data_IF_781195842054
#
_entry.id   IF_781195842054
#
_cell.length_a   1.000
_cell.length_b   1.000
_cell.length_c   1.000
_cell.angle_alpha   90.00
_cell.angle_beta   90.00
_cell.angle_gamma   90.00
#
_symmetry.space_group_name_H-M   'P 1'
#
loop_
_entity.id
_entity.type
_entity.pdbx_description
1 polymer ?
#
# COMPACT_ATOMS: atom_id res chain seq x y z
N UNK A 1 25.11 -50.34 22.38
CA UNK A 1 24.51 -50.41 21.19
C UNK A 1 24.57 -48.59 20.77
N UNK A 2 25.38 -48.23 20.05
CA UNK A 2 25.30 -47.56 19.14
C UNK A 2 24.20 -46.70 18.67
N UNK A 3 23.58 -45.59 19.11
CA UNK A 3 22.45 -44.80 18.88
C UNK A 3 22.85 -44.20 17.39
N UNK A 4 21.74 -44.19 16.50
CA UNK A 4 22.15 -43.78 14.98
C UNK A 4 21.56 -42.67 15.03
N UNK A 5 22.42 -41.04 14.22
CA UNK A 5 22.26 -39.78 14.20
C UNK A 5 20.62 -39.75 13.25
N UNK A 6 19.80 -39.14 13.81
CA UNK A 6 18.75 -38.81 13.66
C UNK A 6 19.11 -37.43 12.14
N UNK A 7 18.98 -37.71 11.08
CA UNK A 7 19.02 -37.30 9.92
C UNK A 7 17.84 -36.20 9.98
N UNK A 8 18.66 -35.23 9.37
CA UNK A 8 17.86 -33.60 9.79
C UNK A 8 17.29 -33.40 8.88
N UNK A 9 16.00 -32.83 8.73
CA UNK A 9 14.91 -32.91 7.62
C UNK A 9 15.08 -31.46 7.13
N UNK A 10 15.69 -31.41 6.17
CA UNK A 10 15.52 -30.35 5.45
C UNK A 10 14.44 -29.21 5.54
N UNK A 11 14.40 -28.08 5.92
CA UNK A 11 13.07 -27.27 5.78
C UNK A 11 12.67 -27.50 4.54
N UNK A 12 11.06 -27.62 4.14
CA UNK A 12 10.13 -27.50 2.60
C UNK A 12 10.64 -26.76 2.97
N UNK A 13 10.45 -25.91 1.56
CA UNK A 13 10.40 -24.61 0.93
C UNK A 13 8.46 -24.56 1.08
N UNK A 14 7.89 -24.10 1.80
CA UNK A 14 6.49 -24.24 1.57
C UNK A 14 6.88 -22.89 0.56
N UNK A 15 6.23 -23.75 -0.58
CA UNK A 15 5.49 -22.72 -1.84
C UNK A 15 4.81 -21.86 -1.01
N UNK A 16 4.46 -20.27 -1.31
CA UNK A 16 3.72 -19.08 -0.55
C UNK A 16 2.19 -19.62 -1.82
N UNK A 17 1.13 -19.81 -1.05
CA UNK A 17 0.12 -20.57 -1.68
C UNK A 17 -0.70 -19.46 -2.34
N UNK A 18 -0.43 -18.80 -3.94
CA UNK A 18 -1.20 -17.77 -4.82
C UNK A 18 -2.44 -18.53 -4.78
N UNK A 19 -3.53 -17.73 -4.36
CA UNK A 19 -4.64 -17.56 -4.13
C UNK A 19 -5.51 -17.12 -5.52
N UNK A 20 -4.63 -16.12 -6.24
CA UNK A 20 -5.25 -16.04 -7.35
C UNK A 20 -4.81 -16.38 -8.29
N UNK A 21 -4.07 -17.45 -8.67
CA UNK A 21 -3.91 -18.37 -9.81
C UNK A 21 -5.03 -18.95 -10.29
N UNK A 22 -5.87 -19.74 -9.11
CA UNK A 22 -6.86 -20.45 -9.20
C UNK A 22 -7.75 -19.53 -8.99
N UNK A 23 -8.04 -18.51 -8.48
CA UNK A 23 -9.26 -17.37 -8.06
C UNK A 23 -8.98 -15.79 -9.11
N UNK A 24 -8.77 -16.21 -10.36
CA UNK A 24 -8.68 -14.15 -10.95
C UNK A 24 -9.42 -13.59 -10.91
N UNK A 25 -10.68 -13.76 -10.84
CA UNK A 25 -11.86 -12.92 -10.16
C UNK A 25 -11.30 -12.12 -9.02
N UNK A 26 -10.68 -12.53 -7.93
CA UNK A 26 -10.20 -11.82 -6.35
C UNK A 26 -9.30 -10.39 -7.12
N UNK A 27 -8.75 -10.47 -7.78
CA UNK A 27 -7.90 -9.34 -8.62
C UNK A 27 -9.08 -8.56 -8.92
N UNK A 28 -10.01 -8.47 -9.58
CA UNK A 28 -10.85 -7.63 -10.35
C UNK A 28 -11.99 -6.59 -9.42
N UNK A 29 -12.81 -5.72 -10.14
CA UNK A 29 -13.32 -4.84 -9.59
C UNK A 29 -14.90 -5.15 -9.32
N UNK A 30 -15.28 -4.51 -8.22
CA UNK A 30 -16.43 -5.07 -6.98
C UNK A 30 -16.95 -6.51 -6.78
N UNK A 31 -16.39 -6.87 -5.60
CA UNK A 31 -16.62 -8.14 -4.92
C UNK A 31 -18.13 -7.14 -4.37
N UNK A 32 -19.17 -7.91 -4.29
CA UNK A 32 -20.54 -7.56 -3.57
C UNK A 32 -20.17 -7.46 -1.80
N UNK A 33 -20.81 -6.79 -1.27
CA UNK A 33 -20.76 -6.90 -0.10
C UNK A 33 -20.87 -7.89 0.53
N UNK A 34 -20.22 -8.37 1.51
CA UNK A 34 -20.33 -9.98 1.82
C UNK A 34 -21.23 -9.70 3.08
N UNK A 35 -22.52 -9.79 3.04
CA UNK A 35 -23.23 -9.67 4.62
C UNK A 35 -23.35 -10.38 5.56
N UNK A 36 -21.98 -11.21 6.01
CA UNK A 36 -21.66 -12.19 6.70
C UNK A 36 -20.39 -12.19 6.80
N UNK A 37 -19.87 -11.44 8.08
CA UNK A 37 -18.58 -11.92 8.50
C UNK A 37 -17.86 -13.46 8.86
N UNK A 38 -18.26 -14.17 8.20
CA UNK A 38 -17.57 -15.87 9.27
C UNK A 38 -16.99 -16.43 8.20
N UNK A 39 -15.83 -17.07 9.29
CA UNK A 39 -14.37 -17.39 8.72
C UNK A 39 -13.64 -17.23 7.57
N UNK A 40 -13.20 -15.55 8.13
CA UNK A 40 -11.80 -15.59 7.32
C UNK A 40 -11.10 -16.09 8.37
N UNK A 41 -9.61 -16.53 7.55
CA UNK A 41 -8.38 -17.92 8.46
C UNK A 41 -7.96 -16.38 9.46
N UNK A 42 -8.20 -15.85 10.33
CA UNK A 42 -7.67 -15.11 11.03
C UNK A 42 -5.79 -15.46 11.78
N UNK A 43 -6.29 -16.79 11.86
CA UNK A 43 -4.71 -17.56 12.21
C UNK A 43 -3.78 -17.52 11.50
N UNK A 44 -3.67 -16.87 10.19
CA UNK A 44 -2.94 -17.27 9.34
C UNK A 44 -2.29 -15.99 8.44
N UNK A 45 -1.91 -14.66 9.69
CA UNK A 45 -1.78 -13.32 9.00
C UNK A 45 -3.03 -12.18 8.52
N UNK A 46 -3.97 -12.97 7.55
CA UNK A 46 -4.97 -12.08 6.92
C UNK A 46 -5.68 -11.17 7.74
N UNK A 47 -5.26 -9.83 7.82
CA UNK A 47 -6.17 -9.10 8.21
C UNK A 47 -7.28 -8.08 7.82
N UNK A 48 -7.21 -8.03 6.45
CA UNK A 48 -8.19 -7.81 5.92
C UNK A 48 -8.53 -8.32 4.33
N UNK A 49 -9.57 -8.68 4.12
CA UNK A 49 -10.02 -9.21 2.15
C UNK A 49 -9.75 -8.41 1.29
N UNK A 50 -8.94 -8.29 0.43
CA UNK A 50 -8.77 -7.10 -0.61
C UNK A 50 -10.04 -6.22 -1.35
N UNK A 51 -10.12 -5.13 -1.24
CA UNK A 51 -11.40 -4.67 -1.89
C UNK A 51 -10.47 -3.19 -2.34
N UNK A 52 -10.97 -2.73 -3.45
CA UNK A 52 -10.04 -1.97 -4.06
C UNK A 52 -10.72 -0.70 -3.74
N UNK A 53 -9.85 0.55 -3.10
CA UNK A 53 -10.88 1.55 -2.98
C UNK A 53 -11.34 2.44 -4.60
N UNK A 54 -12.65 2.32 -4.42
CA UNK A 54 -13.31 3.53 -5.62
C UNK A 54 -12.54 4.50 -5.73
N UNK A 55 -12.61 5.00 -7.19
CA UNK A 55 -11.96 6.08 -7.39
C UNK A 55 -12.09 7.31 -7.35
N UNK A 56 -13.82 7.32 -7.03
CA UNK A 56 -14.43 8.77 -7.04
C UNK A 56 -14.24 8.91 -5.23
N UNK A 57 -14.28 8.11 -4.68
CA UNK A 57 -13.57 8.74 -2.93
C UNK A 57 -12.34 9.31 -2.84
N UNK A 58 -11.07 7.99 -3.44
CA UNK A 58 -9.87 8.65 -3.41
C UNK A 58 -9.31 9.88 -4.19
N UNK A 59 -10.56 10.56 -4.94
CA UNK A 59 -10.46 11.97 -6.05
C UNK A 59 -11.10 12.90 -4.25
N UNK A 60 -11.85 12.40 -4.31
CA UNK A 60 -12.84 13.37 -2.96
C UNK A 60 -11.76 13.38 -1.64
N UNK A 61 -10.87 11.99 -1.08
CA UNK A 61 -10.21 12.28 -0.40
C UNK A 61 -8.79 12.72 -0.85
N UNK A 62 -8.06 12.61 -1.34
CA UNK A 62 -6.72 13.48 -2.49
C UNK A 62 -7.50 14.95 -2.08
N UNK A 63 -8.64 15.79 -2.56
CA UNK A 63 -8.82 17.05 -2.71
C UNK A 63 -8.58 17.65 -1.12
N UNK A 64 -8.70 16.69 -0.12
CA UNK A 64 -8.82 16.95 1.52
C UNK A 64 -7.68 17.53 1.89
N UNK A 65 -6.83 16.40 1.14
CA UNK A 65 -5.19 16.20 1.74
C UNK A 65 -4.18 18.00 1.55
N UNK A 66 -3.83 17.92 2.49
CA UNK A 66 -2.27 19.12 2.05
C UNK A 66 -1.15 18.47 2.33
N UNK A 67 -0.41 18.26 1.02
CA UNK A 67 1.15 18.69 1.47
C UNK A 67 1.44 19.64 1.26
N UNK A 68 1.38 19.55 2.74
CA UNK A 68 2.19 21.47 3.02
C UNK A 68 3.77 21.66 3.22
N UNK A 69 4.45 20.42 2.62
CA UNK A 69 5.73 20.73 2.62
C UNK A 69 6.58 20.28 1.36
N UNK A 70 6.78 21.29 0.49
CA UNK A 70 7.34 21.02 -0.65
C UNK A 70 8.70 20.52 -0.86
N UNK A 71 8.61 19.19 -1.90
CA UNK A 71 10.22 18.62 -2.18
C UNK A 71 9.92 17.49 -0.08
N UNK A 72 9.36 17.60 0.23
CA UNK A 72 9.26 16.69 1.47
C UNK A 72 8.11 14.92 1.87
N UNK A 73 7.34 15.69 1.81
CA UNK A 73 5.90 14.85 1.78
C UNK A 73 6.04 13.34 1.08
N UNK A 74 5.80 12.73 1.27
CA UNK A 74 5.21 10.78 1.50
C UNK A 74 4.44 10.51 1.87
N UNK A 75 4.31 9.14 1.31
CA UNK A 75 2.31 8.61 1.34
C UNK A 75 3.05 7.05 1.81
N UNK A 76 2.49 6.56 2.78
CA UNK A 76 2.43 4.98 3.22
C UNK A 76 1.30 4.80 2.94
N UNK A 77 0.73 3.87 2.18
CA UNK A 77 -0.24 2.99 2.39
C UNK A 77 0.06 1.46 2.91
N UNK A 78 -1.14 1.18 3.71
CA UNK A 78 -0.90 -0.15 4.86
C UNK A 78 -1.84 -1.16 4.60
N UNK A 79 -1.27 -2.05 3.64
CA UNK A 79 -2.05 -2.92 3.16
C UNK A 79 -2.80 -2.50 1.51
N UNK A 80 -1.47 -2.14 0.89
CA UNK A 80 -2.05 -1.40 -0.02
C UNK A 80 -2.62 -2.24 -1.08
N UNK A 81 -2.80 -3.38 -1.27
CA UNK A 81 -3.41 -4.36 -2.74
C UNK A 81 -2.86 -4.29 -3.63
N UNK A 82 -3.37 -3.96 -4.60
CA UNK A 82 -2.89 -3.42 -5.78
C UNK A 82 -2.76 -2.57 -6.39
N UNK A 83 -2.06 -1.70 -5.27
CA UNK A 83 -1.15 -0.53 -5.39
C UNK A 83 -2.32 0.98 -6.13
N UNK A 84 -3.35 0.50 -6.43
CA UNK A 84 -4.26 1.77 -7.00
C UNK A 84 -4.26 2.93 -6.25
N UNK A 85 -4.27 2.94 -4.82
CA UNK A 85 -3.98 4.38 -4.20
C UNK A 85 -3.12 4.55 -4.06
N UNK A 86 -1.66 4.76 -4.65
CA UNK A 86 -0.66 4.83 -4.73
C UNK A 86 -0.78 5.61 -6.23
N UNK A 87 -0.59 4.58 -7.29
CA UNK A 87 -1.00 5.22 -8.77
C UNK A 87 -1.60 6.17 -8.23
N UNK A 88 -2.93 6.42 -7.79
CA UNK A 88 -3.73 7.48 -8.29
C UNK A 88 -3.48 8.63 -7.24
N UNK A 89 -2.66 8.96 -6.24
CA UNK A 89 -1.69 9.61 -5.14
C UNK A 89 -0.91 10.08 -6.09
N UNK A 90 0.47 9.22 -6.72
CA UNK A 90 0.88 9.33 -7.74
C UNK A 90 0.84 10.19 -8.95
N UNK A 91 -0.26 9.96 -9.87
CA UNK A 91 -0.68 10.90 -10.74
C UNK A 91 -1.69 12.01 -9.54
N UNK A 92 -2.30 12.13 -9.24
CA UNK A 92 -2.87 13.48 -8.89
C UNK A 92 -1.72 14.38 -7.94
N UNK A 93 -1.22 14.15 -7.65
CA UNK A 93 -0.04 14.99 -7.20
C UNK A 93 1.60 14.86 -7.78
N UNK A 94 1.69 16.44 -8.43
CA UNK A 94 3.18 16.44 -8.92
C UNK A 94 3.90 16.01 -7.92
N UNK A 95 5.48 15.91 -8.41
CA UNK A 95 6.50 15.58 -7.38
C UNK A 95 6.91 16.46 -6.43
N UNK A 96 6.22 17.71 -6.92
CA UNK A 96 6.74 19.06 -6.11
C UNK A 96 5.97 18.71 -4.49
N UNK A 97 5.02 18.38 -4.71
CA UNK A 97 4.14 18.31 -3.51
C UNK A 97 4.24 16.58 -2.72
N UNK A 98 4.37 15.67 -4.22
CA UNK A 98 4.63 14.32 -2.96
C UNK A 98 5.47 13.49 -3.59
N UNK A 99 6.78 13.51 -2.92
CA UNK A 99 7.57 12.92 -3.40
C UNK A 99 8.06 11.68 -3.69
N UNK A 100 7.51 10.56 -2.62
CA UNK A 100 7.03 9.15 -2.77
C UNK A 100 6.00 8.36 -2.78
N UNK A 101 5.69 7.32 -2.89
CA UNK A 101 4.50 6.58 -2.50
C UNK A 101 5.07 5.25 -1.73
N UNK A 102 4.54 4.43 -0.96
CA UNK A 102 5.34 3.36 -0.88
C UNK A 102 4.15 2.65 0.13
N UNK A 103 3.49 1.33 -1.19
CA UNK A 103 3.19 0.17 -0.08
C UNK A 103 3.30 -0.60 0.23
N UNK A 104 2.59 -0.99 1.41
CA UNK A 104 2.77 -2.49 2.03
C UNK A 104 1.84 -3.39 2.14
N UNK A 105 2.23 -4.48 1.48
CA UNK A 105 1.01 -5.83 1.85
C UNK A 105 1.60 -7.41 2.46
N UNK A 106 1.20 -8.23 3.17
CA UNK A 106 1.34 -9.07 3.39
C UNK A 106 0.99 -10.13 2.35
N UNK A 107 -0.10 -10.12 1.22
CA UNK A 107 -0.01 -10.97 0.06
C UNK A 107 1.10 -10.79 -1.05
N UNK A 108 2.15 -11.10 -0.85
CA UNK A 108 3.30 -11.25 -2.13
C UNK A 108 2.52 -11.22 -3.37
N UNK A 109 1.86 -12.60 -3.67
CA UNK A 109 0.93 -12.61 -5.21
C UNK A 109 0.02 -11.47 -5.41
N UNK A 110 -0.74 -10.46 -4.42
CA UNK A 110 -1.28 -9.38 -5.02
C UNK A 110 -0.52 -8.57 -5.46
N UNK A 111 0.60 -8.56 -4.35
CA UNK A 111 1.85 -7.20 -4.68
C UNK A 111 2.87 -7.39 -6.33
N UNK A 112 3.12 -8.62 -6.34
CA UNK A 112 3.51 -8.95 -8.04
C UNK A 112 2.95 -9.22 -8.96
N UNK A 113 1.13 -9.10 -8.92
CA UNK A 113 -0.03 -8.65 -9.64
C UNK A 113 0.07 -7.38 -10.08
N UNK A 114 0.22 -6.50 -8.85
CA UNK A 114 0.07 -5.24 -8.60
C UNK A 114 1.02 -4.90 -9.91
N UNK A 115 2.49 -4.87 -9.38
CA UNK A 115 3.79 -4.63 -10.23
C UNK A 115 3.44 -5.19 -11.40
N UNK A 116 3.60 -6.03 -11.89
CA UNK A 116 3.21 -6.77 -13.13
C UNK A 116 2.12 -5.68 -14.11
N UNK A 117 0.77 -5.35 -13.45
CA UNK A 117 0.11 -4.31 -13.65
C UNK A 117 0.69 -3.29 -14.42
N UNK A 118 1.27 -2.73 -13.38
CA UNK A 118 2.06 -1.22 -13.37
C UNK A 118 3.35 -0.93 -14.78
N UNK A 119 3.66 -2.07 -14.68
CA UNK A 119 4.62 -2.53 -15.86
C UNK A 119 3.92 -3.00 -17.34
N UNK A 120 3.48 -3.75 -16.86
CA UNK A 120 2.37 -3.60 -18.38
C UNK A 120 1.92 -2.65 -19.20
N UNK A 121 1.56 -1.42 -17.79
CA UNK A 121 0.47 -0.63 -18.56
C UNK A 121 1.88 0.15 -19.87
N UNK A 122 3.14 -0.38 -19.39
CA UNK A 122 4.07 0.03 -20.26
C UNK A 122 3.65 -0.55 -21.73
N UNK A 123 3.16 -1.26 -22.07
CA UNK A 123 2.72 -1.83 -23.51
C UNK A 123 2.11 -1.90 -24.30
N UNK A 124 0.88 -1.16 -23.86
CA UNK A 124 -0.57 -0.56 -24.83
C UNK A 124 -0.36 0.95 -25.54
N UNK A 125 0.69 0.99 -26.29
CA UNK A 125 0.34 1.97 -27.56
C UNK A 125 -1.09 1.63 -27.86
N UNK A 126 -1.78 2.33 -27.86
CA UNK A 126 -3.15 2.48 -29.15
C UNK A 126 -2.80 3.05 -30.41
N UNK A 127 -2.45 1.90 -31.17
CA UNK A 127 -1.74 2.89 -32.35
C UNK A 127 -3.51 3.03 -33.11
N UNK A 128 -3.67 4.71 -32.99
CA UNK A 128 -4.48 5.35 -33.29
C UNK A 128 -4.32 5.60 -34.98
N UNK A 129 -4.94 5.38 -35.90
CA UNK A 129 -4.12 5.72 -37.72
C UNK A 129 -4.17 7.57 -37.82
N UNK A 130 -4.71 8.04 -36.75
CA UNK A 130 -5.52 9.20 -37.32
C UNK A 130 -5.24 10.59 -36.42
N UNK A 131 -4.65 10.82 -35.11
CA UNK A 131 -3.96 11.31 -34.67
C UNK A 131 -2.69 12.30 -34.68
N UNK A 132 -2.85 13.69 -35.75
CA UNK A 132 -1.73 14.50 -35.64
C UNK A 132 -1.64 15.72 -34.25
N UNK A 133 -2.68 14.88 -32.94
CA UNK A 133 -2.01 16.09 -32.04
C UNK A 133 -1.36 15.18 -30.88
N UNK A 134 0.08 16.19 -30.45
CA UNK A 134 0.91 15.79 -29.51
C UNK A 134 -0.09 14.95 -28.08
N UNK A 135 -0.69 13.67 -27.79
CA UNK A 135 -0.39 12.77 -26.84
C UNK A 135 1.19 12.72 -26.21
N UNK A 136 1.41 13.11 -25.32
CA UNK A 136 2.18 12.30 -24.67
C UNK A 136 2.39 11.33 -24.34
N UNK A 137 2.43 9.88 -24.21
CA UNK A 137 1.84 9.11 -24.10
C UNK A 137 1.70 8.39 -22.29
N UNK A 138 0.91 8.38 -21.97
CA UNK A 138 0.54 8.09 -20.80
C UNK A 138 1.80 6.99 -20.07
N UNK A 139 2.30 6.25 -20.65
CA UNK A 139 3.34 5.11 -20.23
C UNK A 139 4.68 6.25 -20.19
N UNK A 140 5.31 6.91 -21.47
CA UNK A 140 6.32 7.76 -20.49
C UNK A 140 5.75 8.73 -19.67
N UNK A 141 5.17 9.15 -18.53
CA UNK A 141 4.19 9.55 -17.23
C UNK A 141 4.79 8.61 -16.55
N UNK A 142 4.53 6.98 -16.75
CA UNK A 142 4.24 5.75 -15.64
C UNK A 142 6.01 6.05 -16.02
N UNK A 143 6.51 5.52 -16.96
CA UNK A 143 8.66 5.73 -16.43
C UNK A 143 8.96 6.86 -16.27
N UNK A 144 8.97 7.77 -16.40
CA UNK A 144 9.43 9.27 -16.07
C UNK A 144 9.15 10.01 -14.96
N UNK A 145 8.01 9.45 -14.39
CA UNK A 145 7.67 10.12 -13.04
C UNK A 145 7.23 9.46 -11.99
N UNK A 146 6.22 8.31 -12.91
CA UNK A 146 5.86 7.33 -11.76
C UNK A 146 6.57 6.55 -11.23
N UNK A 147 7.40 5.21 -11.61
CA UNK A 147 8.12 4.18 -11.38
C UNK A 147 9.02 4.91 -10.07
N UNK A 148 9.43 5.90 -10.45
CA UNK A 148 11.19 6.52 -10.09
C UNK A 148 10.36 6.75 -7.92
N UNK A 149 9.48 7.28 -7.97
CA UNK A 149 8.46 8.01 -7.22
C UNK A 149 7.84 6.43 -6.08
N UNK A 150 7.81 5.51 -6.91
CA UNK A 150 6.86 4.51 -6.39
C UNK A 150 7.68 3.22 -5.43
N UNK A 151 7.76 2.78 -4.23
CA UNK A 151 8.03 1.42 -3.50
C UNK A 151 7.35 0.54 -3.31
N UNK A 152 7.38 -0.70 -3.49
CA UNK A 152 6.51 -1.49 -2.86
C UNK A 152 7.13 -2.82 -2.20
N UNK A 153 6.59 -2.93 -0.73
CA UNK A 153 7.27 -3.80 -0.07
C UNK A 153 6.15 -4.88 0.45
N UNK A 154 6.62 -6.58 0.27
CA UNK A 154 6.30 -7.45 1.19
C UNK A 154 6.53 -7.69 2.60
N UNK A 155 5.38 -7.11 3.53
CA UNK A 155 6.07 -8.07 4.98
C UNK A 155 4.41 -7.83 5.83
N UNK A 156 4.52 -8.64 7.07
CA UNK A 156 3.59 -8.05 8.07
C UNK A 156 3.76 -6.42 8.60
N UNK A 157 2.18 -5.92 8.88
CA UNK A 157 2.42 -4.63 9.30
C UNK A 157 2.54 -4.82 10.94
N UNK A 158 2.52 -5.93 11.20
CA UNK A 158 2.69 -5.60 12.84
C UNK A 158 3.76 -5.73 13.42
N UNK A 159 5.09 -6.09 12.48
CA UNK A 159 6.22 -6.68 12.78
C UNK A 159 7.36 -5.42 12.76
N UNK A 160 7.37 -4.29 13.67
CA UNK A 160 7.77 -3.38 13.52
C UNK A 160 9.33 -3.15 12.93
N UNK A 161 9.88 -4.37 13.37
CA UNK A 161 11.48 -4.58 12.95
C UNK A 161 12.11 -5.43 12.10
N UNK A 162 11.27 -6.24 11.50
CA UNK A 162 11.82 -7.57 10.39
C UNK A 162 11.70 -6.73 9.74
N UNK A 163 13.01 -6.96 8.81
CA UNK A 163 13.43 -6.83 7.22
C UNK A 163 12.08 -7.10 6.12
N UNK A 164 11.61 -6.14 5.43
CA UNK A 164 10.38 -6.03 4.51
C UNK A 164 10.87 -6.47 2.72
N UNK A 165 10.83 -7.27 2.64
CA UNK A 165 11.46 -7.85 1.03
C UNK A 165 10.41 -6.50 -0.27
N UNK A 166 11.62 -6.11 -0.86
CA UNK A 166 11.20 -5.23 -1.34
C UNK A 166 10.09 -6.11 -3.16
N UNK A 167 9.40 -5.05 -3.70
CA UNK A 167 8.79 -6.08 -4.52
C UNK A 167 9.03 -4.62 -6.16
N UNK A 168 8.99 -3.73 -5.65
CA UNK A 168 9.30 -2.41 -6.51
C UNK A 168 10.10 -1.19 -5.34
N UNK A 169 11.12 -0.95 -6.20
CA UNK A 169 12.27 0.06 -5.67
C UNK A 169 12.84 0.57 -6.39
N UNK A 170 13.15 2.36 -6.54
CA UNK A 170 13.70 3.02 -7.64
C UNK A 170 15.02 2.57 -7.95
N UNK A 171 15.23 2.66 -9.11
CA UNK A 171 16.56 2.11 -9.25
C UNK A 171 17.80 2.49 -9.13
N UNK A 172 17.91 3.94 -8.56
CA UNK A 172 18.27 5.06 -8.56
C UNK A 172 18.82 5.19 -7.12
N UNK A 173 18.14 4.39 -5.93
CA UNK A 173 19.04 4.22 -4.68
C UNK A 173 20.33 3.70 -4.09
N UNK A 174 20.60 3.35 -5.44
CA UNK A 174 22.18 2.02 -5.19
C UNK A 174 23.21 3.00 -4.36
N UNK A 175 23.53 3.80 -4.82
CA UNK A 175 24.93 4.17 -4.09
C UNK A 175 25.37 4.66 -2.96
N UNK A 176 24.25 5.69 -1.67
CA UNK A 176 25.38 6.18 -0.52
C UNK A 176 24.20 5.92 0.74
N UNK A 177 23.11 4.41 0.72
CA UNK A 177 23.31 4.66 2.09
C UNK A 177 23.36 3.07 2.87
N UNK A 178 24.00 3.25 3.59
CA UNK A 178 24.92 1.79 4.31
C UNK A 178 23.75 1.09 4.75
N UNK A 179 23.82 -0.30 4.35
CA UNK A 179 22.95 -1.48 4.53
C UNK A 179 22.14 -1.45 5.77
N UNK A 180 21.32 -1.05 5.88
CA UNK A 180 20.07 -1.56 6.84
C UNK A 180 18.92 -1.45 5.87
N UNK A 181 18.07 -2.73 6.75
CA UNK A 181 16.45 -3.75 6.10
C UNK A 181 15.73 -2.53 5.87
N UNK A 182 14.85 -2.07 4.90
CA UNK A 182 13.72 -1.61 5.23
C UNK A 182 12.62 -1.81 6.24
N UNK A 183 12.21 -1.80 6.81
CA UNK A 183 11.19 -2.24 8.10
C UNK A 183 10.06 -1.22 8.26
N UNK A 184 9.42 -1.75 9.11
CA UNK A 184 8.02 -1.02 9.22
C UNK A 184 8.15 0.18 9.73
N UNK A 185 8.62 0.23 10.86
CA UNK A 185 9.27 1.11 11.70
C UNK A 185 9.68 2.65 10.78
N UNK A 186 10.73 1.99 10.58
CA UNK A 186 11.63 3.13 9.24
C UNK A 186 10.47 3.58 8.06
N UNK A 187 9.88 2.74 7.93
CA UNK A 187 8.84 3.83 6.57
C UNK A 187 7.93 4.36 7.37
N UNK A 188 7.29 4.09 8.72
CA UNK A 188 6.63 4.95 8.96
C UNK A 188 7.21 6.49 9.52
N UNK A 189 8.74 6.08 10.18
CA UNK A 189 9.39 6.88 10.48
C UNK A 189 9.88 8.28 9.27
N UNK A 190 9.77 7.66 8.18
CA UNK A 190 10.58 8.46 6.99
C UNK A 190 9.35 9.07 5.90
N UNK A 191 7.50 8.63 6.29
CA UNK A 191 6.85 9.15 5.68
C UNK A 191 6.29 9.85 6.24
N UNK A 192 5.28 10.92 5.82
CA UNK A 192 4.36 12.24 6.61
C UNK A 192 3.41 11.87 6.77
N UNK A 193 2.52 10.97 5.54
CA UNK A 193 0.95 10.35 5.60
C UNK A 193 0.95 9.27 5.44
N UNK A 194 -0.01 8.73 6.50
CA UNK A 194 -0.40 7.22 6.22
C UNK A 194 -1.65 7.15 5.88
N UNK A 195 -1.99 5.85 4.87
CA UNK A 195 -3.30 5.62 4.67
C UNK A 195 -3.41 4.30 4.69
N UNK A 196 -4.81 3.43 5.33
CA UNK A 196 -4.94 2.87 5.65
C UNK A 196 -6.72 2.49 5.08
N UNK A 197 -6.92 1.03 4.67
CA UNK A 197 -8.20 0.77 4.44
C UNK A 197 -8.43 -0.72 5.02
N UNK A 198 -8.71 -0.89 6.17
CA UNK A 198 -8.42 -1.67 7.17
C UNK A 198 -9.87 -2.22 7.52
N UNK A 199 -10.29 -3.38 8.36
CA UNK A 199 -11.25 -4.19 9.04
C UNK A 199 -10.70 -3.26 10.48
N UNK A 200 -12.17 -3.08 11.15
CA UNK A 200 -11.66 -2.78 12.77
C UNK A 200 -10.72 -3.23 13.50
N UNK A 201 -10.62 -4.86 13.31
CA UNK A 201 -10.08 -5.33 14.47
C UNK A 201 -8.73 -5.65 13.50
N UNK A 202 -8.30 -5.41 12.13
CA UNK A 202 -6.60 -4.95 12.23
C UNK A 202 -5.85 -3.45 12.38
N UNK A 203 -7.36 -2.35 12.84
CA UNK A 203 -6.82 -0.63 13.09
C UNK A 203 -6.50 -1.25 14.63
N UNK A 204 -7.98 -1.58 15.53
CA UNK A 204 -7.21 -2.06 16.77
C UNK A 204 -5.35 -2.61 16.85
N UNK A 205 -5.43 -3.50 16.15
CA UNK A 205 -3.58 -4.02 16.55
C UNK A 205 -3.03 -2.72 15.84
N UNK A 206 -3.27 -1.79 14.75
CA UNK A 206 -2.21 -1.00 14.47
C UNK A 206 -2.35 0.40 15.68
N UNK A 207 -3.42 0.63 16.38
CA UNK A 207 -3.36 1.44 16.71
C UNK A 207 -1.96 2.39 17.42
N UNK A 208 -1.18 1.23 18.27
CA UNK A 208 0.25 1.49 19.02
C UNK A 208 0.83 2.10 18.04
N UNK A 209 1.24 1.82 16.59
CA UNK A 209 1.90 2.44 15.36
C UNK A 209 1.21 4.08 14.69
N UNK A 210 0.09 3.96 14.57
CA UNK A 210 -0.80 4.77 14.06
C UNK A 210 -0.58 6.23 14.66
N UNK A 211 -0.63 5.81 16.79
CA UNK A 211 -0.67 6.79 17.27
C UNK A 211 0.66 7.18 17.35
N UNK A 212 1.75 6.34 17.72
CA UNK A 212 2.79 7.32 17.87
C UNK A 212 3.67 7.98 16.53
N UNK A 213 3.28 7.41 15.31
CA UNK A 213 2.69 8.40 13.95
C UNK A 213 1.76 9.65 14.19
N UNK A 214 1.30 9.94 14.45
CA UNK A 214 0.29 11.58 14.92
C UNK A 214 1.28 12.51 15.68
N UNK A 215 2.04 11.06 17.23
CA UNK A 215 2.83 11.97 17.95
C UNK A 215 3.94 12.82 17.25
N UNK A 216 4.78 11.89 16.70
CA UNK A 216 5.52 11.87 15.51
C UNK A 216 4.94 13.68 14.40
N UNK A 217 4.07 13.86 14.58
CA UNK A 217 4.06 15.13 13.58
C UNK A 217 3.29 14.51 12.15
N UNK A 218 2.81 12.93 12.14
CA UNK A 218 2.36 13.02 10.64
C UNK A 218 0.91 12.89 10.52
N UNK A 219 0.24 13.21 9.90
CA UNK A 219 -0.73 12.63 9.18
C UNK A 219 -1.37 11.27 9.16
N UNK A 220 -2.49 10.97 9.46
CA UNK A 220 -3.41 9.06 9.33
C UNK A 220 -4.62 9.75 8.50
N UNK A 221 -4.86 8.49 7.67
CA UNK A 221 -6.08 8.75 6.53
C UNK A 221 -6.58 7.40 6.96
N UNK A 222 -8.45 7.21 6.91
CA UNK A 222 -8.31 5.91 7.16
C UNK A 222 -9.57 5.90 6.45
N UNK A 223 -10.11 4.64 5.67
CA UNK A 223 -10.91 4.97 4.72
C UNK A 223 -12.08 3.53 5.81
N UNK A 224 -13.28 4.05 5.03
CA UNK A 224 -14.36 3.56 5.89
C UNK A 224 -14.47 3.70 7.57
N UNK A 225 -13.89 2.80 7.73
CA UNK A 225 -13.50 2.72 9.87
C UNK A 225 -13.23 4.15 10.50
N UNK A 226 -13.63 4.58 11.61
CA UNK A 226 -12.86 5.26 12.93
C UNK A 226 -11.27 4.51 12.72
N UNK A 227 -10.24 4.74 13.46
CA UNK A 227 -9.09 4.41 14.50
C UNK A 227 -9.78 4.24 15.28
N UNK A 228 -9.81 3.02 16.33
CA UNK A 228 -10.12 2.73 17.64
C UNK A 228 -9.18 3.69 18.79
N UNK A 229 -9.52 4.41 19.34
CA UNK A 229 -9.08 5.14 20.61
C UNK A 229 -8.27 6.44 20.34
N UNK A 230 -8.06 6.52 19.05
CA UNK A 230 -7.82 7.65 17.76
C UNK A 230 -8.59 8.99 18.56
N UNK A 231 -8.73 10.04 18.82
CA UNK A 231 -9.87 11.48 18.49
C UNK A 231 -9.17 12.31 17.92
N UNK A 232 -9.80 13.35 17.44
CA UNK A 232 -9.74 14.35 16.80
C UNK A 232 -9.34 14.48 15.38
N UNK A 233 -10.38 13.50 14.99
CA UNK A 233 -10.31 13.28 13.20
C UNK A 233 -11.46 14.43 12.57
N UNK A 234 -11.23 15.01 11.69
CA UNK A 234 -11.96 15.44 10.47
C UNK A 234 -12.88 13.94 9.83
N UNK A 235 -14.29 14.13 9.73
CA UNK A 235 -14.96 12.78 8.82
C UNK A 235 -15.38 13.77 7.81
N UNK A 236 -15.26 12.59 6.60
CA UNK A 236 -15.67 13.25 5.04
C UNK A 236 -16.75 12.02 4.68
N UNK A 237 -17.01 12.50 3.16
CA UNK A 237 -18.26 11.67 2.70
C UNK A 237 -19.22 10.73 3.36
N UNK A 238 -20.19 10.13 3.18
CA UNK A 238 -21.33 9.79 3.54
C UNK A 238 -21.38 7.98 4.40
N UNK A 239 -22.27 7.08 4.67
CA UNK A 239 -21.97 6.00 4.98
C UNK A 239 -21.54 5.26 4.14
N UNK A 240 -21.68 5.07 2.88
CA UNK A 240 -20.93 3.82 2.63
C UNK A 240 -19.45 4.26 1.49
N UNK A 241 -18.81 5.80 1.68
CA UNK A 241 -17.62 6.46 1.14
C UNK A 241 -17.54 7.04 2.41
N UNK A 242 -16.96 7.11 3.75
CA UNK A 242 -16.88 7.71 4.44
C UNK A 242 -15.02 7.54 4.72
N UNK A 243 -14.55 8.53 4.46
CA UNK A 243 -13.14 8.59 5.51
C UNK A 243 -12.69 9.33 6.60
N UNK A 244 -11.60 9.39 7.22
CA UNK A 244 -11.42 9.96 8.39
C UNK A 244 -9.87 10.69 8.09
N UNK A 245 -9.89 11.89 8.82
CA UNK A 245 -8.33 12.49 8.44
C UNK A 245 -7.59 13.06 9.82
N UNK A 246 -7.36 12.14 10.59
CA UNK A 246 -6.61 12.64 11.59
C UNK A 246 -5.17 13.36 11.61
N UNK A 247 -4.99 14.49 12.34
CA UNK A 247 -4.16 15.60 11.73
C UNK A 247 -3.16 15.63 13.56
N UNK A 248 -2.06 15.36 12.88
CA UNK A 248 -1.00 15.15 14.18
C UNK A 248 -1.33 16.59 15.00
N UNK A 249 -0.81 16.42 16.59
CA UNK A 249 -1.04 17.35 17.67
C UNK A 249 -0.23 19.20 17.15
N UNK A 250 -0.79 20.07 16.81
CA UNK A 250 -0.49 21.13 16.91
C UNK A 250 0.51 21.81 18.60
#
# INVERSE_FOLDING_TARGET
>A
MPAEPQQGIAPEHEEEYDRYKDNPDLLGEEIPKVKRFFSFDWANGFISPFRPTPQDVLSNLFGNIKFSTPGKDSLLDLGCGDGLVLLQALQTFPQSQLVRAVGVDLDRPLLEAARDKILQSKSMTIEDPDSSHSTSNYNDTIESDILPRLELYHGDLLDKDEALSSIITPSMTRETAIDKPMTMRRLVQDCSHIFVYLLPEALSKLVPLLLESLEQGKFVLSMQWEIPELKRYQTYGDADQRYYIYSPKA
#
